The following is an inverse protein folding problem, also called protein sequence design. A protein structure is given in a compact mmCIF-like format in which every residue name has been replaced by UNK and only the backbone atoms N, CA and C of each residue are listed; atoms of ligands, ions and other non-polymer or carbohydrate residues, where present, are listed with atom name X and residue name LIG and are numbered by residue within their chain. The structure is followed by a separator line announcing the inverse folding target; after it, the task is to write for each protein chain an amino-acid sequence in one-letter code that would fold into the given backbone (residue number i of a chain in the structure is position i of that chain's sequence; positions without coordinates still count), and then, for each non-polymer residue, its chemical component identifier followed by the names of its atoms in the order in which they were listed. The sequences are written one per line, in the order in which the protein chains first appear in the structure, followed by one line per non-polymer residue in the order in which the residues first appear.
data_IF_363743148854
#
_entry.id   IF_363743148854
#
_cell.length_a   1.000
_cell.length_b   1.000
_cell.length_c   1.000
_cell.angle_alpha   90.00
_cell.angle_beta   90.00
_cell.angle_gamma   90.00
#
_symmetry.space_group_name_H-M   'P 1'
#
loop_
_entity.id
_entity.type
_entity.pdbx_description
1 polymer ?
#
# COMPACT_ATOMS: atom_id res chain seq x y z
N UNK A 1 6.76 56.68 25.97
CA UNK A 1 5.68 56.52 26.49
C UNK A 1 4.49 57.12 25.08
N UNK A 2 4.49 55.73 24.73
CA UNK A 2 2.73 56.16 23.54
C UNK A 2 1.75 56.73 23.72
N UNK A 3 1.44 57.03 25.13
CA UNK A 3 0.10 57.59 25.46
C UNK A 3 -0.13 59.19 25.59
N UNK A 4 1.04 59.94 25.39
CA UNK A 4 1.42 61.16 25.29
C UNK A 4 1.11 62.09 24.06
N UNK A 5 1.71 60.63 23.17
CA UNK A 5 1.75 61.23 21.61
C UNK A 5 0.36 61.47 20.94
N UNK A 6 -0.49 60.20 21.59
CA UNK A 6 -2.05 60.08 21.49
C UNK A 6 -3.16 61.25 21.60
N UNK A 7 -2.37 61.81 22.97
CA UNK A 7 -3.44 62.81 23.61
C UNK A 7 -3.11 64.11 22.49
N UNK A 8 -1.92 64.60 22.32
CA UNK A 8 -1.61 65.73 21.32
C UNK A 8 -2.38 65.92 20.01
N UNK A 9 -2.61 65.02 19.62
CA UNK A 9 -3.17 64.53 18.44
C UNK A 9 -4.51 64.92 17.79
N UNK A 10 -5.37 64.37 19.38
CA UNK A 10 -6.64 64.20 19.80
C UNK A 10 -7.15 65.75 19.89
N UNK A 11 -6.14 66.62 20.91
CA UNK A 11 -6.39 67.73 20.97
C UNK A 11 -6.17 68.82 19.93
N UNK A 12 -5.38 68.75 18.46
CA UNK A 12 -5.52 69.71 17.35
C UNK A 12 -6.43 68.93 16.74
N UNK A 13 -7.47 67.83 16.95
CA UNK A 13 -8.42 67.84 15.95
C UNK A 13 -9.78 67.94 16.28
N UNK A 14 -10.22 68.52 17.70
CA UNK A 14 -11.07 69.00 18.07
C UNK A 14 -11.60 70.72 17.60
N UNK A 15 -10.32 71.33 16.99
CA UNK A 15 -10.39 72.84 17.21
C UNK A 15 -10.86 73.25 15.61
N UNK A 16 -11.70 72.31 14.96
CA UNK A 16 -11.93 72.74 13.26
C UNK A 16 -13.23 72.23 13.22
N UNK A 17 -14.68 72.57 14.29
CA UNK A 17 -16.01 71.78 14.03
C UNK A 17 -16.58 73.19 13.63
N UNK A 18 -16.28 73.96 12.43
CA UNK A 18 -17.44 74.21 11.61
C UNK A 18 -16.90 74.08 9.87
N UNK A 19 -18.00 72.93 9.50
CA UNK A 19 -17.64 72.65 8.36
C UNK A 19 -18.83 71.30 7.77
N UNK A 20 -19.65 71.36 7.53
CA UNK A 20 -20.97 70.75 7.42
C UNK A 20 -21.34 69.67 6.74
N UNK A 21 -22.17 69.05 7.46
CA UNK A 21 -23.06 67.79 7.32
C UNK A 21 -22.96 66.69 6.31
N UNK A 22 -22.08 67.87 5.10
CA UNK A 22 -21.81 66.59 3.45
C UNK A 22 -20.78 65.68 3.84
N UNK A 23 -19.51 66.03 4.49
CA UNK A 23 -18.17 65.56 4.94
C UNK A 23 -18.70 63.89 6.34
N UNK A 24 -19.45 64.50 7.00
CA UNK A 24 -20.10 63.11 7.81
C UNK A 24 -20.61 62.09 7.00
N UNK A 25 -21.55 62.62 6.03
CA UNK A 25 -22.23 61.80 4.99
C UNK A 25 -21.20 61.11 3.94
N UNK A 26 -20.08 61.70 3.41
CA UNK A 26 -19.08 61.07 2.53
C UNK A 26 -18.31 59.79 3.47
N UNK A 27 -17.85 60.36 4.99
CA UNK A 27 -17.16 59.55 5.59
C UNK A 27 -18.01 58.27 5.56
N UNK A 28 -19.39 58.25 6.06
CA UNK A 28 -20.10 56.92 6.35
C UNK A 28 -20.03 55.98 4.86
N UNK A 29 -20.30 56.66 3.67
CA UNK A 29 -20.42 56.09 2.47
C UNK A 29 -19.31 55.69 2.25
N UNK A 30 -18.00 56.05 2.38
CA UNK A 30 -16.83 55.49 1.96
C UNK A 30 -16.62 53.89 3.01
N UNK A 31 -16.97 54.24 4.70
CA UNK A 31 -16.83 53.15 5.70
C UNK A 31 -17.96 52.25 4.51
N UNK A 32 -19.12 52.55 4.62
CA UNK A 32 -20.08 51.43 4.22
C UNK A 32 -19.95 50.92 2.38
N UNK A 33 -19.07 51.46 1.71
CA UNK A 33 -18.16 51.00 0.49
C UNK A 33 -17.10 50.18 0.67
N UNK A 34 -16.14 50.64 1.97
CA UNK A 34 -14.99 49.28 2.39
C UNK A 34 -15.95 48.53 3.09
N UNK A 35 -17.16 48.34 3.65
CA UNK A 35 -17.39 47.59 4.37
C UNK A 35 -18.24 46.25 3.18
N UNK A 36 -18.54 46.87 2.70
CA UNK A 36 -19.40 46.02 1.33
C UNK A 36 -17.75 45.21 0.44
N UNK A 37 -16.54 45.75 0.61
CA UNK A 37 -15.92 44.78 -0.24
C UNK A 37 -14.79 44.32 0.15
N UNK A 38 -15.16 44.23 1.37
CA UNK A 38 -14.52 43.48 2.93
C UNK A 38 -15.66 42.18 2.69
N UNK A 39 -17.20 41.78 2.21
CA UNK A 39 -17.97 40.96 2.91
C UNK A 39 -17.81 40.15 1.28
N UNK A 40 -17.90 40.66 0.39
CA UNK A 40 -18.14 39.71 -0.48
C UNK A 40 -16.77 39.16 -1.44
N UNK A 41 -15.50 39.61 -0.59
CA UNK A 41 -14.14 38.86 -0.71
C UNK A 41 -14.63 37.42 0.00
N UNK A 42 -15.22 37.35 0.88
CA UNK A 42 -15.22 36.35 1.46
C UNK A 42 -15.86 35.04 1.31
N UNK A 43 -16.76 35.01 0.41
CA UNK A 43 -18.05 34.18 -0.37
C UNK A 43 -17.77 33.22 -1.34
N UNK A 44 -16.66 33.50 -1.81
CA UNK A 44 -16.42 33.12 -3.24
C UNK A 44 -15.34 31.80 -3.34
N UNK A 45 -14.81 31.13 -2.65
CA UNK A 45 -14.01 29.75 -2.38
C UNK A 45 -14.35 28.65 -1.64
N UNK A 46 -15.44 28.85 -0.80
CA UNK A 46 -15.41 27.33 -0.28
C UNK A 46 -16.64 26.81 -1.27
N UNK A 47 -16.74 26.67 -2.42
CA UNK A 47 -17.19 25.85 -3.61
C UNK A 47 -16.69 24.68 -3.63
N UNK A 48 -17.05 23.67 -2.77
CA UNK A 48 -17.09 22.47 -2.93
C UNK A 48 -15.95 21.69 -3.89
N UNK A 49 -14.59 21.62 -3.65
CA UNK A 49 -14.06 20.80 -4.78
C UNK A 49 -13.53 19.89 -4.96
N UNK A 50 -13.86 19.10 -3.64
CA UNK A 50 -13.46 17.78 -2.71
C UNK A 50 -14.25 17.05 -2.89
N UNK A 51 -14.91 16.65 -3.61
CA UNK A 51 -15.79 15.19 -4.14
C UNK A 51 -14.64 14.76 -5.41
N UNK A 52 -13.44 14.77 -5.83
CA UNK A 52 -12.67 14.24 -6.30
C UNK A 52 -12.69 12.67 -5.82
N UNK A 53 -13.15 11.42 -6.65
CA UNK A 53 -13.46 10.25 -6.57
C UNK A 53 -12.28 9.45 -7.60
N UNK A 54 -11.33 9.60 -6.79
CA UNK A 54 -9.98 8.90 -6.54
C UNK A 54 -10.70 7.74 -7.79
N UNK A 55 -10.12 7.54 -8.69
CA UNK A 55 -10.19 6.68 -9.97
C UNK A 55 -9.59 5.60 -9.02
N UNK A 56 -10.37 3.88 -9.40
CA UNK A 56 -9.57 3.42 -8.67
C UNK A 56 -8.31 1.96 -9.81
N UNK A 57 -7.17 2.61 -10.01
CA UNK A 57 -6.30 1.62 -10.80
C UNK A 57 -5.73 1.11 -10.42
N UNK A 58 -4.82 0.34 -11.13
CA UNK A 58 -3.43 -0.67 -10.98
C UNK A 58 -2.78 0.04 -10.13
N UNK A 59 -2.35 -0.75 -9.26
CA UNK A 59 -1.19 -0.35 -7.94
C UNK A 59 0.21 -0.47 -8.88
N UNK A 60 1.25 0.11 -9.18
CA UNK A 60 2.46 0.37 -9.12
C UNK A 60 3.23 0.52 -8.37
N UNK A 61 3.81 -1.21 -8.31
CA UNK A 61 4.60 -1.17 -6.76
C UNK A 61 6.23 -1.40 -7.24
N UNK A 62 6.91 -0.08 -5.80
CA UNK A 62 8.13 0.14 -6.94
C UNK A 62 9.09 -0.96 -6.44
N UNK A 63 10.64 -0.70 -7.04
CA UNK A 63 11.22 -1.60 -7.14
C UNK A 63 11.74 -2.49 -6.06
N UNK A 64 11.84 -1.25 -4.87
CA UNK A 64 12.95 -1.73 -3.89
C UNK A 64 11.90 -1.64 -2.39
N UNK A 65 10.70 -2.58 -2.84
CA UNK A 65 9.99 -3.12 -1.93
C UNK A 65 10.25 -4.86 -2.06
N UNK A 66 11.20 -4.83 -3.52
CA UNK A 66 11.53 -6.56 -4.31
C UNK A 66 13.07 -6.79 -3.44
N UNK A 67 13.84 -5.17 -2.67
CA UNK A 67 14.87 -6.11 -2.38
C UNK A 67 15.07 -6.31 -1.03
N UNK A 68 15.36 -7.61 -0.81
CA UNK A 68 15.22 -7.95 0.75
C UNK A 68 16.61 -7.61 1.28
N UNK A 69 16.78 -7.15 2.83
CA UNK A 69 17.93 -6.69 3.42
C UNK A 69 18.64 -8.08 4.04
N UNK A 70 19.70 -7.94 4.54
CA UNK A 70 20.78 -8.96 5.05
C UNK A 70 19.74 -9.45 6.55
N UNK A 71 19.20 -8.84 7.30
CA UNK A 71 18.17 -8.92 8.26
C UNK A 71 16.83 -9.79 8.06
N UNK A 72 16.27 -9.66 6.90
CA UNK A 72 15.55 -10.45 6.35
C UNK A 72 16.19 -12.01 6.07
N UNK A 73 17.32 -12.46 5.79
CA UNK A 73 18.11 -13.43 4.82
C UNK A 73 17.99 -14.47 6.24
N UNK A 74 18.34 -13.67 7.56
CA UNK A 74 18.74 -14.44 8.63
C UNK A 74 17.46 -14.32 9.09
N UNK A 75 16.39 -13.90 9.39
CA UNK A 75 14.90 -13.98 9.66
C UNK A 75 14.26 -15.07 8.90
N UNK A 76 14.14 -14.90 7.50
CA UNK A 76 13.56 -16.03 6.68
C UNK A 76 14.24 -17.14 6.61
N UNK A 77 15.55 -17.39 6.56
CA UNK A 77 16.80 -18.53 6.24
C UNK A 77 16.82 -18.64 4.64
N UNK A 78 16.87 -17.88 3.54
CA UNK A 78 17.30 -17.58 2.36
C UNK A 78 18.15 -17.56 1.89
N UNK A 79 19.26 -18.11 1.26
CA UNK A 79 20.38 -18.05 0.91
C UNK A 79 20.50 -16.96 -0.72
N UNK A 80 20.71 -15.48 -0.55
CA UNK A 80 21.23 -14.75 -1.74
C UNK A 80 21.87 -15.00 -2.84
N UNK A 81 22.60 -16.10 -2.36
CA UNK A 81 24.02 -16.27 -3.30
C UNK A 81 22.85 -18.34 -4.09
N UNK A 82 22.49 -18.85 -3.59
CA UNK A 82 21.32 -19.75 -4.21
C UNK A 82 20.33 -19.44 -3.58
N UNK A 83 19.71 -18.56 -5.13
CA UNK A 83 18.08 -18.58 -4.75
C UNK A 83 17.53 -20.10 -5.58
N UNK A 84 16.44 -20.24 -4.75
CA UNK A 84 15.49 -21.31 -5.08
C UNK A 84 14.99 -21.19 -6.19
N UNK A 85 14.64 -22.29 -7.09
CA UNK A 85 14.32 -22.46 -8.48
C UNK A 85 12.61 -22.34 -8.51
N UNK A 86 12.09 -22.91 -7.82
CA UNK A 86 10.73 -23.26 -7.92
C UNK A 86 9.92 -22.96 -6.51
N UNK A 87 8.81 -22.08 -6.78
CA UNK A 87 7.83 -21.26 -6.05
C UNK A 87 6.50 -22.30 -5.53
N UNK A 88 5.84 -23.04 -4.47
CA UNK A 88 4.77 -23.26 -4.40
C UNK A 88 4.17 -21.96 -3.97
N UNK A 89 3.01 -22.01 -4.64
CA UNK A 89 1.53 -20.96 -4.49
C UNK A 89 0.70 -21.51 -4.32
N UNK A 90 -0.26 -20.90 -3.05
CA UNK A 90 -1.26 -21.40 -2.80
C UNK A 90 -2.25 -19.91 -2.60
N UNK A 91 -3.47 -20.20 -2.98
CA UNK A 91 -4.34 -19.38 -2.71
C UNK A 91 -4.80 -18.88 -1.27
N UNK A 92 -5.01 -18.51 -0.71
CA UNK A 92 -5.39 -18.13 0.62
C UNK A 92 -6.53 -17.33 1.02
N UNK A 93 -6.64 -16.30 -0.15
CA UNK A 93 -8.01 -15.51 0.38
C UNK A 93 -8.54 -15.76 -1.42
N UNK A 94 -9.63 -15.03 -0.92
CA UNK A 94 -11.03 -15.44 -2.09
C UNK A 94 -10.64 -14.03 -2.93
N UNK A 95 -11.54 -14.77 -4.84
CA UNK A 95 -11.19 -13.61 -5.94
C UNK A 95 -12.30 -12.61 -5.57
N UNK A 96 -13.56 -12.69 -5.19
CA UNK A 96 -14.35 -12.42 -4.67
C UNK A 96 -14.38 -11.15 -4.41
N UNK A 97 -14.93 -10.02 -5.16
CA UNK A 97 -14.91 -8.61 -4.75
C UNK A 97 -13.52 -8.21 -5.08
N UNK A 98 -12.25 -8.56 -5.85
CA UNK A 98 -11.34 -8.40 -6.62
C UNK A 98 -11.79 -8.12 -8.36
N UNK A 99 -10.55 -6.79 -8.52
CA UNK A 99 -10.73 -6.64 -9.85
C UNK A 99 -10.79 -7.31 -10.92
N UNK A 100 -10.96 -7.13 -12.09
CA UNK A 100 -11.52 -8.26 -12.78
C UNK A 100 -9.63 -9.14 -13.37
N UNK A 101 -8.43 -7.86 -13.44
CA UNK A 101 -7.49 -8.12 -14.15
C UNK A 101 -6.46 -8.93 -12.72
N UNK A 102 -6.67 -9.33 -11.34
CA UNK A 102 -6.71 -9.80 -10.48
C UNK A 102 -6.98 -11.53 -10.90
N UNK A 103 -8.54 -11.61 -11.02
CA UNK A 103 -8.98 -12.82 -11.30
C UNK A 103 -8.54 -13.14 -12.43
N UNK A 104 -8.11 -12.63 -13.43
CA UNK A 104 -8.05 -13.37 -14.83
C UNK A 104 -6.23 -13.81 -14.60
N UNK A 105 -5.34 -13.35 -14.10
CA UNK A 105 -3.88 -13.37 -13.17
C UNK A 105 -4.18 -14.98 -12.25
N UNK A 106 -5.10 -15.09 -11.36
CA UNK A 106 -5.16 -15.84 -10.67
C UNK A 106 -5.67 -17.57 -11.47
N UNK A 107 -6.92 -16.89 -12.97
CA UNK A 107 -7.07 -18.49 -13.51
C UNK A 107 -5.85 -18.62 -14.59
N UNK A 108 -4.70 -17.80 -15.18
CA UNK A 108 -3.42 -17.94 -16.12
C UNK A 108 -2.62 -18.84 -14.83
N UNK A 109 -2.57 -18.42 -13.63
CA UNK A 109 -1.67 -19.12 -12.58
C UNK A 109 -2.50 -20.57 -11.87
N UNK A 110 -3.62 -21.22 -12.56
CA UNK A 110 -4.51 -22.05 -12.18
C UNK A 110 -4.41 -22.50 -10.46
N UNK A 111 -4.58 -21.19 -10.06
CA UNK A 111 -5.14 -21.31 -8.36
C UNK A 111 -6.39 -20.49 -8.34
N UNK A 112 -7.83 -21.58 -9.25
CA UNK A 112 -8.76 -21.43 -8.99
C UNK A 112 -9.55 -21.85 -7.73
N UNK A 113 -8.91 -23.24 -7.60
CA UNK A 113 -9.11 -23.51 -5.99
C UNK A 113 -8.14 -22.97 -4.88
N UNK A 114 -9.21 -22.75 -3.61
CA UNK A 114 -8.50 -22.22 -2.41
C UNK A 114 -7.85 -23.56 -2.20
N UNK A 115 -6.58 -23.05 -1.16
CA UNK A 115 -5.81 -23.86 -0.39
C UNK A 115 -5.21 -25.20 -0.94
N UNK A 116 -5.35 -24.90 -2.44
CA UNK A 116 -4.42 -26.25 -3.32
C UNK A 116 -3.61 -26.01 -4.04
N UNK A 117 -1.64 -26.30 -3.25
CA UNK A 117 -0.59 -25.95 -3.56
C UNK A 117 -0.19 -25.90 -5.35
N UNK A 118 0.31 -25.40 -6.42
CA UNK A 118 0.57 -25.41 -7.40
C UNK A 118 2.07 -24.64 -7.62
N UNK A 119 3.01 -25.95 -8.33
CA UNK A 119 4.26 -24.96 -8.33
C UNK A 119 4.43 -24.71 -9.38
N UNK A 120 5.07 -23.44 -9.49
CA UNK A 120 5.86 -21.86 -10.66
C UNK A 120 7.21 -22.09 -10.16
N UNK A 121 7.47 -21.74 -11.63
CA UNK A 121 9.54 -21.06 -11.74
C UNK A 121 9.59 -19.82 -11.33
N UNK A 122 10.62 -19.55 -10.65
CA UNK A 122 11.18 -18.59 -10.30
C UNK A 122 11.74 -17.85 -11.29
N UNK A 123 11.20 -17.32 -12.39
CA UNK A 123 11.34 -16.52 -13.42
C UNK A 123 10.82 -14.73 -13.41
N UNK A 124 11.46 -14.00 -13.67
CA UNK A 124 10.62 -12.39 -14.05
C UNK A 124 9.51 -12.69 -14.13
N UNK A 125 9.31 -13.19 -15.25
CA UNK A 125 7.88 -13.24 -16.04
C UNK A 125 6.79 -13.51 -14.92
N UNK A 126 6.76 -14.42 -14.80
CA UNK A 126 5.70 -15.30 -13.71
C UNK A 126 5.98 -14.43 -12.19
N UNK A 127 6.92 -14.46 -12.19
CA UNK A 127 6.98 -13.85 -10.51
C UNK A 127 6.60 -11.69 -11.08
N UNK A 128 6.44 -10.96 -11.97
CA UNK A 128 5.79 -10.02 -12.43
C UNK A 128 4.59 -10.61 -12.19
N UNK A 129 3.57 -11.62 -12.26
CA UNK A 129 2.20 -11.76 -12.06
C UNK A 129 1.94 -11.76 -10.78
N UNK A 130 3.11 -12.78 -9.82
CA UNK A 130 2.71 -13.10 -8.80
C UNK A 130 2.54 -11.74 -7.72
N UNK A 131 3.36 -10.50 -8.35
CA UNK A 131 3.57 -9.44 -7.83
C UNK A 131 2.07 -8.84 -7.82
N UNK A 132 1.32 -8.93 -8.62
CA UNK A 132 0.12 -8.20 -8.15
C UNK A 132 -1.19 -8.57 -7.56
N UNK A 133 -0.56 -10.30 -7.72
CA UNK A 133 -2.22 -10.59 -6.78
C UNK A 133 -0.85 -11.80 -5.14
N UNK A 134 -0.18 -10.72 -5.04
CA UNK A 134 0.84 -11.14 -3.85
C UNK A 134 -0.06 -10.99 -2.40
N UNK A 135 -0.99 -10.37 -2.31
CA UNK A 135 -2.34 -10.34 -1.43
C UNK A 135 -3.12 -11.18 -0.83
N UNK A 136 -3.46 -11.90 -2.35
CA UNK A 136 -4.40 -13.40 -2.49
C UNK A 136 -3.34 -14.93 -2.21
N UNK A 137 -2.21 -15.14 -2.32
CA UNK A 137 -1.71 -15.89 -2.33
C UNK A 137 -0.45 -16.10 -0.78
N UNK A 138 -0.08 -17.53 -0.77
CA UNK A 138 1.23 -17.66 0.31
C UNK A 138 2.13 -18.07 -0.86
N UNK A 139 3.48 -17.63 -0.92
CA UNK A 139 4.40 -18.11 -0.94
C UNK A 139 5.45 -18.72 -1.19
N UNK A 140 6.04 -19.77 -0.94
CA UNK A 140 7.10 -20.73 -0.27
C UNK A 140 8.18 -21.60 -1.04
N UNK A 141 9.55 -21.68 -0.97
CA UNK A 141 10.34 -22.37 -2.06
C UNK A 141 9.47 -23.64 -1.71
N UNK A 142 10.08 -24.30 -2.83
CA UNK A 142 10.21 -26.22 -2.93
C UNK A 142 11.10 -26.17 -2.42
N UNK A 143 11.30 -27.17 -1.71
CA UNK A 143 12.54 -28.01 -0.98
C UNK A 143 12.52 -29.05 -1.02
N UNK A 144 13.93 -29.64 -2.07
CA UNK A 144 14.12 -30.97 -2.19
C UNK A 144 15.18 -31.91 -1.24
N UNK A 145 15.16 -32.11 -0.37
CA UNK A 145 15.57 -33.01 0.45
C UNK A 145 16.81 -34.01 0.12
N UNK A 146 15.98 -34.50 -1.06
CA UNK A 146 16.42 -35.94 -1.46
C UNK A 146 16.30 -35.83 -3.21
N UNK A 147 16.36 -34.50 -3.44
CA UNK A 147 17.08 -34.22 -5.02
C UNK A 147 15.51 -34.40 -5.96
N UNK A 148 15.45 -34.63 -6.86
CA UNK A 148 14.53 -34.74 -7.58
C UNK A 148 13.80 -36.55 -8.15
N UNK A 149 12.41 -36.55 -7.84
CA UNK A 149 11.84 -37.72 -7.61
C UNK A 149 12.41 -38.52 -9.11
N UNK A 150 12.65 -39.47 -8.82
CA UNK A 150 12.85 -40.72 -10.30
C UNK A 150 11.74 -41.30 -10.20
N UNK A 151 11.27 -41.70 -11.88
CA UNK A 151 10.47 -42.29 -12.42
C UNK A 151 9.50 -43.56 -11.66
N UNK A 152 10.48 -44.01 -10.60
CA UNK A 152 9.69 -45.33 -10.06
C UNK A 152 9.19 -44.76 -8.66
N UNK A 153 9.42 -43.28 -8.27
CA UNK A 153 9.07 -42.54 -7.12
C UNK A 153 7.90 -41.87 -7.63
N UNK A 154 7.46 -41.70 -8.09
CA UNK A 154 6.49 -40.55 -9.16
C UNK A 154 5.02 -40.74 -8.25
N UNK A 155 4.79 -42.24 -7.76
CA UNK A 155 3.51 -43.01 -6.73
C UNK A 155 3.90 -41.93 -5.74
N UNK A 156 4.73 -42.02 -5.02
CA UNK A 156 4.92 -42.62 -3.54
C UNK A 156 5.61 -40.96 -3.08
N UNK A 157 5.38 -39.92 -3.89
CA UNK A 157 5.58 -38.39 -3.31
C UNK A 157 4.37 -37.90 -2.76
N UNK A 158 5.10 -36.98 -1.87
CA UNK A 158 4.44 -36.13 -1.02
C UNK A 158 4.64 -34.71 -0.37
N UNK A 159 3.72 -33.37 -0.26
CA UNK A 159 3.96 -32.44 -0.85
C UNK A 159 3.68 -31.84 1.06
N UNK A 160 4.55 -31.72 2.02
CA UNK A 160 4.79 -31.54 3.44
C UNK A 160 4.06 -29.89 3.15
N UNK A 161 3.50 -29.79 4.26
CA UNK A 161 3.14 -28.34 4.69
C UNK A 161 4.07 -27.20 4.98
N UNK A 162 5.37 -27.68 5.40
CA UNK A 162 6.96 -27.58 5.19
C UNK A 162 6.90 -26.63 3.97
N UNK A 163 7.26 -27.43 2.69
CA UNK A 163 7.37 -26.66 1.55
C UNK A 163 7.94 -28.15 0.92
N UNK A 164 8.32 -28.94 1.83
CA UNK A 164 9.49 -30.11 1.24
C UNK A 164 8.86 -31.13 0.59
N UNK A 165 9.19 -31.82 -0.83
CA UNK A 165 8.60 -32.80 -1.20
C UNK A 165 9.78 -34.07 -0.75
N UNK A 166 8.87 -34.87 -0.34
CA UNK A 166 9.56 -35.69 0.08
C UNK A 166 9.40 -37.23 -0.76
N UNK A 167 10.02 -37.72 -1.02
CA UNK A 167 10.43 -39.42 -1.84
C UNK A 167 10.10 -40.54 -1.27
N UNK A 168 8.98 -41.04 -1.74
CA UNK A 168 9.17 -42.41 -0.41
C UNK A 168 8.19 -42.40 0.67
N UNK A 169 6.75 -41.82 0.44
CA UNK A 169 6.02 -41.08 1.37
C UNK A 169 6.00 -42.84 2.25
N UNK A 170 6.52 -43.01 3.10
CA UNK A 170 5.83 -44.27 4.33
C UNK A 170 4.75 -43.99 5.31
N UNK A 171 4.16 -44.22 5.57
CA UNK A 171 2.85 -44.11 6.52
C UNK A 171 3.34 -44.90 8.36
N UNK A 172 4.46 -45.33 8.26
CA UNK A 172 4.91 -45.94 8.94
C UNK A 172 5.81 -45.44 10.09
N UNK A 173 5.43 -46.01 11.58
CA UNK A 173 6.27 -44.79 12.72
C UNK A 173 7.87 -44.59 12.40
N UNK A 174 8.15 -43.59 12.56
CA UNK A 174 10.04 -43.59 12.19
C UNK A 174 10.62 -44.43 13.23
N UNK A 175 11.28 -45.29 13.04
CA UNK A 175 11.87 -46.20 14.30
C UNK A 175 13.23 -44.93 14.52
N UNK A 176 13.34 -44.18 15.38
CA UNK A 176 14.49 -43.78 15.83
C UNK A 176 15.81 -43.76 16.19
N UNK A 177 15.99 -45.29 16.27
CA UNK A 177 16.73 -46.22 17.16
C UNK A 177 18.61 -46.00 15.89
N UNK A 178 18.14 -45.26 14.83
CA UNK A 178 20.07 -45.11 14.42
C UNK A 178 20.21 -43.90 13.59
N UNK A 179 19.90 -42.62 14.59
CA UNK A 179 20.30 -41.79 14.34
C UNK A 179 21.30 -40.36 15.54
N UNK A 180 21.53 -41.95 16.37
CA UNK A 180 22.63 -41.49 17.35
C UNK A 180 24.03 -42.87 17.23
N UNK A 181 24.18 -42.14 16.21
CA UNK A 181 25.84 -42.87 16.06
C UNK A 181 26.99 -42.41 15.72
#
# INVERSE_FOLDING_TARGET
DWRIVAREQERSRSDSIVGTRKKRKLILAFFYIVLLKTVTKGVESFICTNWIRHKFTRSRIPDKVFQPSPADHEKYGGDPQHPHKLHIVTRIKSTKRRPYWEKDIIKMLGLEKAHTPQVHKNIPSVNAKLKVVKHLIRIKPLRLPQGLPAEEDMSSTCLKSTGELVVGWRLSPVDQETIKS
#
